data_IF_948345814520
#
_entry.id   IF_948345814520
#
_cell.length_a   1.000
_cell.length_b   1.000
_cell.length_c   1.000
_cell.angle_alpha   90.00
_cell.angle_beta   90.00
_cell.angle_gamma   90.00
#
_symmetry.space_group_name_H-M   'P 1'
#
loop_
_entity.id
_entity.type
_entity.pdbx_description
1 polymer ?
#
# COMPACT_ATOMS: atom_id res chain seq x y z
N UNK A 1 46.81 14.08 13.04
CA UNK A 1 45.64 13.75 12.53
C UNK A 1 45.84 11.86 12.58
N UNK A 2 44.68 11.74 13.70
CA UNK A 2 44.84 10.01 14.48
C UNK A 2 44.27 9.48 13.85
N UNK A 3 45.37 8.37 12.69
CA UNK A 3 44.48 7.16 12.06
C UNK A 3 43.86 6.40 12.95
N UNK A 4 42.57 5.85 12.52
CA UNK A 4 42.08 5.34 13.65
C UNK A 4 42.52 3.79 13.78
N UNK A 5 42.80 3.45 15.35
CA UNK A 5 43.62 2.58 15.49
C UNK A 5 42.52 1.25 14.94
N UNK A 6 43.59 0.16 14.83
CA UNK A 6 43.06 -1.35 14.59
C UNK A 6 41.72 -1.93 15.10
N UNK A 7 41.45 -1.57 16.34
CA UNK A 7 39.88 -1.98 16.85
C UNK A 7 39.04 -0.93 16.14
N UNK A 8 39.42 0.05 15.61
CA UNK A 8 38.42 1.04 15.08
C UNK A 8 37.71 0.44 13.97
N UNK A 9 39.32 -0.35 12.97
CA UNK A 9 38.54 -1.29 12.02
C UNK A 9 38.09 -1.94 11.87
N UNK A 10 38.39 -3.05 12.58
CA UNK A 10 37.35 -4.34 13.08
C UNK A 10 36.07 -4.40 13.43
N UNK A 11 35.28 -3.09 14.23
CA UNK A 11 34.16 -2.96 14.83
C UNK A 11 33.90 -2.32 13.76
N UNK A 12 33.81 -1.82 12.67
CA UNK A 12 33.67 -1.21 11.93
C UNK A 12 33.24 -1.93 10.42
N UNK A 13 33.94 -2.87 10.67
CA UNK A 13 33.86 -3.85 9.54
C UNK A 13 32.77 -5.26 10.44
N UNK A 14 32.74 -5.38 11.28
CA UNK A 14 31.54 -6.32 11.69
C UNK A 14 30.32 -5.54 11.99
N UNK A 15 30.09 -4.55 11.77
CA UNK A 15 29.23 -3.86 11.89
C UNK A 15 28.73 -3.72 10.45
N UNK A 16 29.20 -3.44 9.55
CA UNK A 16 29.13 -3.82 8.35
C UNK A 16 28.76 -5.13 7.58
N UNK A 17 29.21 -6.47 8.12
CA UNK A 17 29.05 -7.73 7.60
C UNK A 17 27.33 -7.75 8.11
N UNK A 18 27.43 -7.45 9.73
CA UNK A 18 26.12 -7.79 10.30
C UNK A 18 24.96 -6.85 9.34
N UNK A 19 25.36 -5.73 9.29
CA UNK A 19 23.95 -5.10 8.30
C UNK A 19 23.81 -5.57 6.77
N UNK A 20 25.19 -5.87 6.29
CA UNK A 20 24.37 -6.48 5.10
C UNK A 20 24.05 -8.03 5.44
N UNK A 21 23.97 -8.92 5.99
CA UNK A 21 23.33 -9.79 6.27
C UNK A 21 22.37 -9.86 6.41
N UNK A 22 22.04 -8.85 7.68
CA UNK A 22 20.43 -8.44 7.83
C UNK A 22 19.32 -7.77 6.31
N UNK A 23 20.39 -6.69 5.52
CA UNK A 23 20.09 -6.36 4.46
C UNK A 23 19.89 -7.69 3.15
N UNK A 24 20.47 -8.94 3.36
CA UNK A 24 20.46 -10.01 3.01
C UNK A 24 19.06 -10.97 3.31
N UNK A 25 18.37 -10.41 4.29
CA UNK A 25 17.39 -11.24 4.68
C UNK A 25 16.19 -10.43 4.32
N UNK A 26 16.44 -9.55 4.14
CA UNK A 26 14.63 -8.28 3.60
C UNK A 26 14.41 -9.71 2.51
N UNK A 27 13.10 -9.54 2.84
CA UNK A 27 11.85 -9.92 1.87
C UNK A 27 11.20 -8.96 1.04
N UNK A 28 11.15 -7.54 1.58
CA UNK A 28 10.09 -6.48 0.98
C UNK A 28 9.75 -6.52 -0.28
N UNK A 29 10.91 -6.27 -1.27
CA UNK A 29 10.47 -6.60 -2.59
C UNK A 29 9.73 -7.68 -3.27
N UNK A 30 9.82 -8.83 -2.14
CA UNK A 30 9.34 -10.15 -2.77
C UNK A 30 7.29 -9.84 -2.37
N UNK A 31 7.50 -9.06 -1.20
CA UNK A 31 6.08 -8.40 -0.65
C UNK A 31 5.59 -7.36 -1.32
N UNK A 32 6.25 -6.46 -1.72
CA UNK A 32 5.71 -5.40 -2.89
C UNK A 32 5.49 -6.07 -3.95
N UNK A 33 5.85 -7.11 -4.82
CA UNK A 33 5.44 -7.24 -5.56
C UNK A 33 4.28 -8.59 -5.30
N UNK A 34 3.86 -9.10 -4.78
CA UNK A 34 3.14 -10.03 -3.66
C UNK A 34 1.86 -8.92 -3.96
N UNK A 35 1.86 -7.67 -3.17
CA UNK A 35 0.87 -6.84 -3.17
C UNK A 35 0.24 -6.29 -4.12
N UNK A 36 1.58 -6.06 -5.11
CA UNK A 36 0.81 -5.46 -6.89
C UNK A 36 0.83 -6.51 -7.04
N UNK A 37 0.49 -7.76 -7.50
CA UNK A 37 0.51 -8.59 -7.64
C UNK A 37 -1.28 -8.96 -7.22
N UNK A 38 -1.71 -8.61 -6.08
CA UNK A 38 -2.84 -9.17 -5.83
C UNK A 38 -3.96 -7.29 -6.07
N UNK A 39 -3.11 -6.12 -6.36
CA UNK A 39 -3.82 -5.10 -7.17
C UNK A 39 -4.24 -5.20 -8.35
N UNK A 40 -3.16 -5.62 -9.28
CA UNK A 40 -3.67 -6.17 -10.59
C UNK A 40 -4.64 -7.38 -10.66
N UNK A 41 -4.89 -8.28 -9.99
CA UNK A 41 -5.66 -9.13 -9.88
C UNK A 41 -7.16 -8.39 -9.83
N UNK A 42 -7.60 -7.89 -8.47
CA UNK A 42 -8.57 -6.86 -8.19
C UNK A 42 -8.47 -5.96 -9.44
N UNK A 43 -7.96 -5.50 -10.10
CA UNK A 43 -8.19 -4.59 -11.09
C UNK A 43 -9.05 -5.33 -12.09
N UNK A 44 -8.18 -6.38 -12.54
CA UNK A 44 -8.26 -7.18 -13.36
C UNK A 44 -9.70 -7.61 -13.48
N UNK A 45 -10.52 -8.24 -12.38
CA UNK A 45 -11.57 -9.64 -11.95
C UNK A 45 -12.48 -8.11 -11.53
N UNK A 46 -12.75 -7.38 -10.54
CA UNK A 46 -13.14 -6.33 -10.17
C UNK A 46 -14.60 -6.17 -11.53
N UNK A 47 -15.76 -5.86 -11.39
CA UNK A 47 -16.57 -6.11 -9.98
C UNK A 47 -16.68 -7.55 -9.11
N UNK A 48 -15.85 -8.94 -9.70
CA UNK A 48 -16.34 -9.94 -9.15
C UNK A 48 -18.25 -10.55 -9.04
N UNK A 49 -18.43 -9.68 -9.69
CA UNK A 49 -20.32 -10.30 -10.22
C UNK A 49 -20.74 -10.29 -11.42
N UNK A 50 -21.78 -11.02 -11.72
CA UNK A 50 -21.69 -11.38 -13.19
C UNK A 50 -21.07 -12.80 -13.69
N UNK A 51 -20.61 -13.52 -13.27
CA UNK A 51 -19.80 -14.54 -13.87
C UNK A 51 -20.75 -15.54 -14.14
N UNK A 52 -20.36 -15.80 -15.90
CA UNK A 52 -21.33 -16.60 -16.81
C UNK A 52 -20.10 -17.56 -17.35
N UNK A 53 -20.94 -18.65 -17.95
CA UNK A 53 -20.37 -19.72 -19.26
C UNK A 53 -20.33 -18.72 -20.40
N UNK A 54 -18.90 -18.41 -20.94
CA UNK A 54 -18.70 -17.76 -22.19
C UNK A 54 -19.08 -17.80 -23.67
N UNK A 55 -19.95 -18.94 -23.40
CA UNK A 55 -20.44 -20.17 -24.49
C UNK A 55 -19.28 -19.77 -25.97
N UNK A 56 -18.25 -19.59 -25.77
CA UNK A 56 -16.99 -20.18 -26.33
C UNK A 56 -15.86 -20.75 -25.40
N UNK A 57 -14.82 -21.56 -26.19
CA UNK A 57 -13.74 -21.62 -25.57
C UNK A 57 -12.90 -21.08 -24.67
N UNK A 58 -12.65 -21.20 -23.88
CA UNK A 58 -11.91 -20.29 -22.58
C UNK A 58 -10.46 -19.21 -23.32
N UNK A 59 -10.23 -20.00 -24.75
CA UNK A 59 -8.63 -19.42 -24.75
C UNK A 59 -8.99 -19.08 -26.15
N UNK A 60 -10.56 -18.40 -26.64
CA UNK A 60 -10.73 -18.19 -27.96
C UNK A 60 -10.28 -16.39 -28.39
N UNK A 61 -9.89 -15.98 -26.67
CA UNK A 61 -9.70 -14.75 -27.30
C UNK A 61 -8.12 -14.77 -27.69
N UNK A 62 -7.95 -15.68 -27.53
CA UNK A 62 -5.98 -15.70 -28.62
C UNK A 62 -6.16 -15.93 -30.41
N UNK A 63 -7.42 -16.07 -30.77
CA UNK A 63 -6.87 -16.46 -32.02
C UNK A 63 -8.28 -15.10 -32.82
N UNK A 64 -8.35 -14.35 -31.87
CA UNK A 64 -9.92 -13.37 -32.04
C UNK A 64 -8.76 -12.06 -33.09
N UNK A 65 -9.35 -11.60 -34.43
CA UNK A 65 -8.46 -10.88 -34.98
C UNK A 65 -8.61 -9.19 -34.37
N UNK A 66 -7.37 -8.47 -34.28
CA UNK A 66 -7.12 -7.54 -33.46
C UNK A 66 -8.09 -6.63 -34.34
N UNK A 67 -8.37 -5.58 -33.32
CA UNK A 67 -9.04 -4.55 -33.65
C UNK A 67 -9.09 -3.16 -34.46
N UNK A 68 -10.02 -2.54 -35.49
CA UNK A 68 -8.73 -1.91 -36.18
C UNK A 68 -8.77 -0.49 -36.15
N UNK A 69 -9.05 -0.04 -34.73
CA UNK A 69 -8.63 1.04 -33.84
C UNK A 69 -8.35 0.55 -32.37
N UNK A 70 -7.00 1.12 -32.63
CA UNK A 70 -6.65 0.76 -30.82
C UNK A 70 -6.28 1.99 -30.02
N UNK A 71 -7.11 2.14 -28.58
CA UNK A 71 -6.83 3.71 -28.27
C UNK A 71 -5.40 3.18 -27.96
N UNK A 72 -4.79 4.93 -27.89
CA UNK A 72 -3.14 4.77 -27.85
C UNK A 72 -3.54 5.02 -26.11
N UNK A 73 -4.31 5.34 -25.34
CA UNK A 73 -4.61 5.08 -24.12
C UNK A 73 -4.05 4.14 -23.27
N UNK A 74 -5.10 2.91 -23.94
CA UNK A 74 -5.22 1.62 -23.73
C UNK A 74 -4.12 0.84 -23.58
N UNK A 75 -3.18 1.33 -25.07
CA UNK A 75 -1.39 0.76 -25.19
C UNK A 75 -1.12 0.41 -24.46
N UNK A 76 -0.99 2.12 -23.79
CA UNK A 76 -0.21 3.07 -22.76
C UNK A 76 0.03 2.64 -21.53
N UNK A 77 -1.45 2.45 -20.92
CA UNK A 77 -2.27 2.32 -19.32
C UNK A 77 -1.21 0.37 -19.05
N UNK A 78 -1.83 -0.09 -19.58
CA UNK A 78 -1.44 -1.93 -19.55
C UNK A 78 -0.20 -2.27 -19.89
N UNK A 79 1.12 -1.64 -20.75
CA UNK A 79 2.45 -1.54 -20.52
C UNK A 79 2.75 -1.00 -19.05
N UNK A 80 2.27 0.08 -18.61
CA UNK A 80 2.64 1.02 -17.38
C UNK A 80 2.35 -0.20 -16.26
N UNK A 81 0.85 -0.51 -16.49
CA UNK A 81 0.41 -1.14 -15.02
C UNK A 81 1.08 -2.11 -15.02
N UNK A 82 2.18 -2.77 -16.08
CA UNK A 82 3.01 -4.23 -15.63
C UNK A 82 4.46 -3.96 -15.15
N UNK A 83 4.68 -2.71 -15.78
CA UNK A 83 6.20 -1.99 -15.27
C UNK A 83 6.64 -2.18 -13.79
N UNK A 84 5.84 -1.88 -12.77
CA UNK A 84 6.39 -1.85 -11.82
C UNK A 84 6.13 -3.89 -11.43
N UNK A 85 5.15 -4.51 -11.23
CA UNK A 85 5.43 -5.80 -11.41
C UNK A 85 6.86 -6.57 -11.91
N UNK A 86 7.28 -6.42 -13.16
CA UNK A 86 8.47 -6.91 -13.42
C UNK A 86 9.92 -6.43 -12.81
N UNK A 87 9.53 -5.04 -12.40
CA UNK A 87 10.99 -4.26 -11.51
C UNK A 87 10.61 -5.03 -9.94
N UNK A 88 9.94 -4.84 -9.62
CA UNK A 88 9.34 -5.85 -8.29
C UNK A 88 10.45 -7.26 -8.25
N UNK A 89 9.30 -7.70 -9.30
CA UNK A 89 9.88 -9.45 -9.10
C UNK A 89 11.62 -9.39 -9.57
N UNK A 90 12.02 -8.91 -10.78
CA UNK A 90 13.40 -9.16 -10.93
C UNK A 90 14.41 -8.61 -9.54
N UNK A 91 14.16 -7.42 -9.18
CA UNK A 91 14.76 -6.70 -7.84
C UNK A 91 15.41 -7.85 -6.69
N UNK A 92 13.48 -8.75 -6.49
CA UNK A 92 13.33 -9.29 -5.53
C UNK A 92 14.38 -11.06 -6.10
N UNK A 93 14.47 -11.21 -7.10
CA UNK A 93 14.76 -12.58 -7.75
C UNK A 93 16.03 -12.36 -7.71
N UNK A 94 16.71 -11.29 -8.10
CA UNK A 94 18.07 -10.82 -8.54
C UNK A 94 19.19 -11.19 -6.73
N UNK A 95 18.47 -11.23 -6.08
CA UNK A 95 19.24 -11.59 -4.98
C UNK A 95 19.94 -12.78 -4.67
N UNK A 96 19.24 -13.96 -5.17
CA UNK A 96 19.54 -15.35 -5.49
C UNK A 96 19.72 -15.50 -6.66
N UNK A 97 19.70 -15.36 -7.72
CA UNK A 97 20.02 -15.54 -8.87
C UNK A 97 20.33 -14.84 -9.76
N UNK A 98 21.34 -14.69 -10.90
CA UNK A 98 22.14 -13.85 -12.24
C UNK A 98 20.78 -13.00 -12.94
N UNK A 99 21.09 -11.67 -13.19
CA UNK A 99 19.87 -10.91 -13.70
C UNK A 99 19.02 -11.46 -14.66
N UNK A 100 19.83 -12.24 -15.75
CA UNK A 100 19.22 -12.85 -17.06
C UNK A 100 18.17 -14.18 -16.71
N UNK A 101 18.26 -15.04 -15.36
CA UNK A 101 17.52 -15.37 -14.69
C UNK A 101 16.29 -14.79 -14.44
N UNK A 102 16.55 -13.80 -13.35
CA UNK A 102 15.62 -12.78 -12.95
C UNK A 102 14.64 -12.28 -13.55
N UNK A 103 14.98 -11.62 -14.58
CA UNK A 103 14.08 -11.01 -16.11
C UNK A 103 13.80 -12.31 -16.57
N UNK A 104 13.90 -13.45 -17.23
CA UNK A 104 13.09 -14.51 -17.36
C UNK A 104 12.13 -15.24 -16.25
N UNK A 105 12.17 -15.20 -15.37
CA UNK A 105 11.31 -15.71 -14.12
C UNK A 105 10.33 -14.32 -13.73
N UNK A 106 10.79 -12.95 -13.89
CA UNK A 106 9.90 -12.24 -13.93
C UNK A 106 9.03 -11.68 -15.10
N UNK A 107 9.40 -12.50 -16.29
CA UNK A 107 8.28 -12.48 -17.61
C UNK A 107 7.73 -13.80 -17.40
N UNK A 108 8.02 -14.88 -17.03
CA UNK A 108 7.00 -15.92 -16.75
C UNK A 108 6.35 -15.96 -16.00
N UNK A 109 6.34 -15.19 -14.80
CA UNK A 109 5.39 -15.21 -13.83
C UNK A 109 4.58 -14.26 -14.55
N UNK A 110 4.73 -12.65 -14.81
CA UNK A 110 3.86 -11.80 -15.50
C UNK A 110 2.84 -12.32 -16.64
N UNK A 111 3.78 -13.03 -17.46
CA UNK A 111 3.13 -13.47 -18.36
C UNK A 111 1.78 -14.65 -18.85
N UNK A 112 2.30 -15.72 -17.07
CA UNK A 112 1.38 -16.56 -16.92
C UNK A 112 -0.02 -15.85 -16.08
N UNK A 113 0.68 -14.90 -15.46
CA UNK A 113 -0.69 -14.01 -14.82
C UNK A 113 -1.59 -12.79 -15.34
N UNK A 114 -0.69 -12.46 -16.63
CA UNK A 114 -2.06 -11.79 -17.20
C UNK A 114 -2.98 -12.95 -18.57
N UNK A 115 -2.02 -14.34 -18.77
CA UNK A 115 -2.70 -15.03 -19.46
C UNK A 115 -3.83 -15.92 -18.38
N UNK A 116 -3.63 -15.83 -17.45
CA UNK A 116 -4.92 -16.40 -16.77
C UNK A 116 -5.80 -15.68 -16.34
N UNK A 117 -5.22 -14.39 -16.30
CA UNK A 117 -6.58 -12.98 -16.12
C UNK A 117 -6.98 -12.66 -17.42
N UNK A 118 -6.60 -12.21 -18.35
CA UNK A 118 -7.49 -12.46 -19.96
C UNK A 118 -8.51 -13.73 -19.78
N UNK A 119 -7.86 -15.20 -19.79
CA UNK A 119 -8.66 -16.58 -19.22
C UNK A 119 -10.10 -16.54 -18.42
N UNK A 120 -9.40 -15.72 -16.88
CA UNK A 120 -10.69 -15.79 -16.55
C UNK A 120 -11.97 -14.61 -16.85
N UNK A 121 -11.48 -13.72 -17.40
CA UNK A 121 -11.94 -12.50 -18.16
C UNK A 121 -13.04 -13.26 -19.19
N UNK A 122 -12.92 -14.08 -20.03
CA UNK A 122 -13.63 -14.52 -20.79
C UNK A 122 -15.14 -14.92 -19.88
N UNK A 123 -15.07 -15.27 -18.48
CA UNK A 123 -16.46 -15.81 -17.44
C UNK A 123 -16.73 -14.65 -17.11
N UNK A 124 -16.55 -13.18 -17.33
CA UNK A 124 -16.75 -12.21 -16.84
C UNK A 124 -17.28 -11.44 -18.26
N UNK A 125 -18.63 -11.33 -18.38
CA UNK A 125 -19.17 -10.55 -19.61
C UNK A 125 -19.15 -8.81 -19.77
N UNK A 126 -18.57 -8.28 -18.00
CA UNK A 126 -18.36 -7.32 -18.21
C UNK A 126 -16.72 -6.85 -18.33
N UNK A 127 -15.96 -7.67 -18.90
CA UNK A 127 -14.43 -7.72 -19.71
C UNK A 127 -14.38 -7.86 -20.82
N UNK A 128 -13.46 -7.17 -21.69
CA UNK A 128 -13.27 -8.02 -23.12
C UNK A 128 -11.86 -8.73 -22.64
N UNK A 129 -11.61 -9.67 -22.21
CA UNK A 129 -10.15 -11.06 -22.53
C UNK A 129 -9.88 -10.41 -24.58
N UNK A 130 -8.58 -10.02 -24.60
CA UNK A 130 -7.50 -9.66 -25.32
C UNK A 130 -6.25 -10.22 -25.47
N UNK A 131 -5.76 -11.07 -26.91
CA UNK A 131 -4.70 -11.56 -26.92
C UNK A 131 -3.88 -10.19 -27.16
N UNK A 132 -3.60 -9.05 -27.11
CA UNK A 132 -3.40 -7.74 -26.83
C UNK A 132 -3.09 -7.23 -25.81
N UNK A 133 -3.96 -7.26 -25.40
CA UNK A 133 -3.60 -6.94 -24.12
C UNK A 133 -2.75 -8.23 -23.00
N UNK A 134 -3.12 -9.15 -23.14
CA UNK A 134 -1.77 -10.60 -22.96
C UNK A 134 -0.20 -9.93 -23.39
N UNK A 135 0.12 -9.28 -24.69
CA UNK A 135 1.18 -8.87 -25.29
C UNK A 135 1.45 -8.03 -24.63
N UNK A 136 0.87 -6.52 -24.22
CA UNK A 136 0.69 -5.50 -23.80
C UNK A 136 1.44 -5.50 -22.31
N UNK A 137 0.81 -6.06 -21.54
CA UNK A 137 0.98 -6.70 -19.83
C UNK A 137 2.46 -7.55 -20.00
N UNK A 138 2.70 -8.20 -21.13
CA UNK A 138 4.03 -8.88 -20.94
C UNK A 138 5.09 -8.36 -21.42
N UNK A 139 5.33 -7.40 -22.20
CA UNK A 139 5.84 -6.07 -22.72
C UNK A 139 6.04 -5.04 -21.74
N UNK A 140 5.46 -4.87 -20.64
CA UNK A 140 5.40 -4.10 -19.62
C UNK A 140 6.08 -4.73 -18.55
N UNK A 141 6.15 -5.76 -18.27
CA UNK A 141 6.65 -6.83 -17.26
C UNK A 141 8.73 -6.82 -17.81
N UNK A 142 8.09 -7.43 -18.97
CA UNK A 142 9.71 -6.94 -19.33
C UNK A 142 10.27 -5.97 -19.53
N UNK A 143 10.08 -4.53 -20.10
CA UNK A 143 10.40 -3.63 -19.67
C UNK A 143 10.73 -3.52 -18.07
N UNK A 144 10.49 -3.60 -17.01
CA UNK A 144 9.97 -3.52 -15.87
C UNK A 144 11.28 -4.40 -15.69
N UNK A 145 11.59 -5.33 -15.76
CA UNK A 145 12.29 -6.55 -15.25
C UNK A 145 14.01 -5.92 -15.72
N UNK A 146 13.78 -5.37 -17.29
CA UNK A 146 15.27 -4.93 -17.70
C UNK A 146 15.72 -4.10 -17.17
N UNK A 147 14.78 -3.00 -16.65
CA UNK A 147 14.88 -1.78 -15.70
C UNK A 147 15.82 -1.99 -14.31
N UNK A 148 14.77 -2.82 -14.07
CA UNK A 148 15.08 -3.62 -12.67
C UNK A 148 17.12 -4.60 -12.87
N UNK A 149 17.05 -5.07 -14.35
CA UNK A 149 18.63 -5.75 -14.24
C UNK A 149 19.43 -4.72 -14.88
N UNK A 150 18.76 -3.31 -15.40
CA UNK A 150 20.00 -2.32 -15.45
C UNK A 150 20.20 -1.58 -14.52
N UNK A 151 19.54 -1.06 -13.43
CA UNK A 151 19.44 -0.36 -12.31
C UNK A 151 19.92 -0.79 -11.35
N UNK A 152 19.23 -2.09 -10.71
CA UNK A 152 19.18 -3.06 -9.35
C UNK A 152 20.71 -3.06 -8.84
N UNK A 153 21.60 -2.74 -9.35
CA UNK A 153 23.26 -2.35 -8.95
C UNK A 153 23.35 -0.45 -8.39
N UNK A 154 22.73 0.15 -8.75
CA UNK A 154 22.67 1.44 -8.92
C UNK A 154 22.70 1.95 -7.08
N UNK A 155 23.73 3.16 -6.66
CA UNK A 155 23.93 3.46 -5.16
C UNK A 155 22.81 3.20 -4.72
N UNK A 156 21.61 3.94 -5.32
CA UNK A 156 20.22 4.18 -5.06
C UNK A 156 19.47 3.18 -4.42
N UNK A 157 19.83 1.90 -4.99
CA UNK A 157 19.15 0.75 -4.31
C UNK A 157 19.68 0.78 -2.38
N UNK A 158 20.99 0.75 -2.61
CA UNK A 158 21.88 0.41 -1.67
C UNK A 158 21.58 1.36 -0.49
N UNK A 159 21.30 2.59 -1.19
CA UNK A 159 20.56 3.99 0.22
C UNK A 159 19.18 3.18 0.69
N UNK A 160 18.30 3.10 -0.36
CA UNK A 160 17.27 2.26 0.39
C UNK A 160 16.84 1.06 0.98
N UNK A 161 18.07 0.47 0.90
CA UNK A 161 18.01 -0.83 1.54
C UNK A 161 18.57 -0.14 3.49
N UNK A 162 19.78 0.71 2.95
CA UNK A 162 20.57 0.76 4.59
C UNK A 162 19.46 1.50 5.00
N UNK A 163 18.83 2.44 4.64
CA UNK A 163 17.70 3.21 5.32
C UNK A 163 16.68 2.70 5.56
N UNK A 164 16.50 1.59 4.97
CA UNK A 164 15.49 0.46 5.98
C UNK A 164 15.73 -0.45 6.81
N UNK A 165 17.46 -0.65 6.95
CA UNK A 165 17.86 -1.33 7.86
C UNK A 165 18.02 -0.42 9.10
N UNK A 166 18.72 1.14 8.86
CA UNK A 166 18.88 1.59 10.15
C UNK A 166 17.05 2.64 11.05
N UNK A 167 16.10 2.76 9.86
CA UNK A 167 15.11 3.30 10.09
C UNK A 167 14.04 2.16 11.07
N UNK A 168 14.31 0.58 10.49
CA UNK A 168 13.20 -0.14 11.01
C UNK A 168 13.71 -1.13 11.67
N UNK A 169 12.94 -2.21 12.42
CA UNK A 169 12.96 -3.15 13.32
C UNK A 169 13.89 -4.33 12.29
N UNK A 170 14.44 -5.23 12.41
CA UNK A 170 14.59 -6.42 11.92
C UNK A 170 13.93 -7.38 10.60
N UNK A 171 14.39 -7.57 9.57
CA UNK A 171 13.49 -8.17 8.11
C UNK A 171 12.94 -9.19 8.75
N UNK A 172 12.75 -9.80 9.33
CA UNK A 172 12.14 -11.23 9.55
C UNK A 172 10.18 -10.52 10.47
N UNK A 173 10.22 -9.28 10.97
CA UNK A 173 9.24 -8.81 11.61
C UNK A 173 8.49 -7.91 10.92
N UNK A 174 9.73 -6.41 10.10
CA UNK A 174 9.30 -4.89 9.60
C UNK A 174 9.03 -5.83 8.18
N UNK A 175 9.22 -6.25 7.38
CA UNK A 175 8.82 -6.08 5.80
C UNK A 175 7.19 -6.78 5.50
N UNK A 176 6.73 -7.23 5.93
CA UNK A 176 5.52 -7.53 5.76
C UNK A 176 4.70 -6.43 6.39
N UNK A 177 4.84 -5.89 7.11
CA UNK A 177 4.70 -4.41 7.96
C UNK A 177 4.31 -3.33 7.30
N UNK A 178 5.79 -3.23 6.41
CA UNK A 178 5.91 -2.24 5.20
C UNK A 178 5.12 -2.61 4.08
N UNK A 179 5.27 -4.09 3.65
CA UNK A 179 4.17 -4.18 2.55
C UNK A 179 2.79 -4.00 2.99
N UNK A 180 2.30 -3.83 4.50
CA UNK A 180 0.90 -3.50 5.01
C UNK A 180 0.69 -1.95 4.21
N UNK A 181 1.32 -1.10 5.14
CA UNK A 181 1.94 0.61 4.47
C UNK A 181 1.84 0.84 3.39
N UNK A 182 2.42 -0.15 2.78
CA UNK A 182 2.30 -0.10 0.56
C UNK A 182 1.04 -0.32 0.79
N UNK A 183 0.27 -1.26 0.73
CA UNK A 183 -0.85 -1.74 0.65
C UNK A 183 -1.80 -0.24 1.04
N UNK A 184 -1.88 -0.08 2.62
CA UNK A 184 -2.78 1.46 3.03
C UNK A 184 -3.17 2.12 1.93
N UNK A 185 -1.22 2.81 1.05
CA UNK A 185 -2.07 3.78 0.46
C UNK A 185 -3.03 4.03 -0.65
N UNK A 186 -3.42 2.66 -1.20
CA UNK A 186 -4.30 2.00 -1.82
C UNK A 186 -5.57 3.33 -1.45
N UNK A 187 -6.08 3.09 -0.31
CA UNK A 187 -6.99 3.30 0.57
C UNK A 187 -7.16 5.43 -0.27
N UNK A 188 -5.93 6.26 -0.29
CA UNK A 188 -5.54 7.17 -1.05
C UNK A 188 -5.76 7.38 -2.68
N UNK A 189 -5.95 6.12 -3.08
CA UNK A 189 -6.12 6.55 -4.41
C UNK A 189 -7.47 7.23 -4.86
N UNK A 190 -8.52 6.54 -3.81
CA UNK A 190 -9.70 7.58 -4.59
C UNK A 190 -9.47 9.24 -3.79
N UNK A 191 -9.61 10.15 -4.69
CA UNK A 191 -9.55 11.37 -4.07
C UNK A 191 -10.80 11.98 -3.53
N UNK A 192 -11.99 11.51 -4.50
CA UNK A 192 -13.47 12.03 -3.63
C UNK A 192 -13.82 11.81 -2.30
N UNK A 193 -12.98 10.66 -1.66
CA UNK A 193 -13.00 10.50 -0.12
C UNK A 193 -11.95 11.22 0.57
N UNK A 194 -12.18 11.93 1.62
CA UNK A 194 -11.25 12.62 2.82
C UNK A 194 -10.16 12.26 3.05
N UNK A 195 -9.08 13.20 3.50
CA UNK A 195 -7.57 12.08 3.72
C UNK A 195 -7.47 11.50 4.60
N UNK A 196 -7.09 10.75 5.20
CA UNK A 196 -7.20 9.70 5.97
C UNK A 196 -8.15 9.18 6.22
N UNK A 197 -9.15 8.75 5.61
CA UNK A 197 -10.60 8.57 6.69
C UNK A 197 -11.05 7.81 4.78
N UNK A 198 -12.25 6.94 5.64
CA UNK A 198 -12.95 6.18 3.87
C UNK A 198 -14.27 6.94 4.07
N UNK A 199 -14.28 7.49 5.14
CA UNK A 199 -16.02 8.10 5.55
C UNK A 199 -16.14 9.29 4.42
N UNK A 200 -17.51 9.07 3.47
CA UNK A 200 -17.90 10.11 2.81
C UNK A 200 -17.85 11.08 3.72
N UNK A 201 -17.92 12.27 3.48
CA UNK A 201 -18.36 13.53 4.14
C UNK A 201 -20.25 13.48 3.63
N UNK A 202 -21.16 14.20 4.63
CA UNK A 202 -22.83 14.32 3.94
C UNK A 202 -22.60 15.23 3.85
N UNK A 203 -23.23 15.75 2.51
CA UNK A 203 -23.69 16.61 1.52
C UNK A 203 -25.06 17.32 2.32
N UNK A 204 -24.97 18.96 2.06
CA UNK A 204 -25.72 19.19 2.32
C UNK A 204 -26.96 19.42 1.81
N UNK A 205 -28.37 18.88 2.34
CA UNK A 205 -29.47 18.90 1.99
C UNK A 205 -30.47 20.07 1.97
N UNK A 206 -30.59 20.05 1.18
CA UNK A 206 -31.63 21.42 0.22
C UNK A 206 -32.73 21.38 1.19
N UNK A 207 -33.45 22.42 2.04
CA UNK A 207 -34.30 23.27 2.86
C UNK A 207 -35.66 22.71 2.14
N UNK A 208 -36.39 21.65 2.39
CA UNK A 208 -37.44 21.17 2.34
C UNK A 208 -38.84 22.40 1.54
N UNK A 209 -39.01 22.48 0.25
CA UNK A 209 -39.72 23.39 0.11
C UNK A 209 -39.05 24.64 -0.59
N UNK A 210 -37.62 24.65 -0.70
CA UNK A 210 -36.94 26.15 -0.83
C UNK A 210 -35.91 24.98 -1.90
N UNK A 211 -35.09 26.46 -3.06
CA UNK A 211 -34.34 26.32 -3.62
C UNK A 211 -32.40 26.00 -2.94
N UNK A 212 -32.50 26.36 -1.66
CA UNK A 212 -31.94 27.29 -0.85
C UNK A 212 -31.02 25.54 -0.30
N UNK A 213 -29.83 25.46 -0.69
CA UNK A 213 -28.83 24.17 0.19
C UNK A 213 -28.00 25.33 1.09
N UNK A 214 -28.22 25.15 2.46
CA UNK A 214 -27.34 25.75 3.49
C UNK A 214 -25.96 25.26 3.47
N UNK A 215 -24.97 26.08 3.54
CA UNK A 215 -23.78 25.56 4.11
C UNK A 215 -23.43 24.17 4.62
N UNK A 216 -22.78 23.36 3.99
CA UNK A 216 -22.43 22.21 4.74
C UNK A 216 -21.72 22.27 5.98
N UNK A 217 -22.65 21.52 7.42
CA UNK A 217 -22.29 21.85 9.05
C UNK A 217 -21.10 20.99 9.35
N UNK A 218 -20.60 21.11 10.19
CA UNK A 218 -18.95 20.53 10.57
C UNK A 218 -19.78 19.25 11.16
N UNK A 219 -19.10 17.82 10.53
CA UNK A 219 -19.48 16.83 11.09
C UNK A 219 -18.59 15.95 11.90
N UNK A 220 -18.77 16.24 13.47
CA UNK A 220 -18.12 15.65 14.55
C UNK A 220 -17.80 14.49 14.32
N UNK A 221 -18.55 13.35 14.03
CA UNK A 221 -18.26 11.89 13.23
C UNK A 221 -17.07 11.93 12.46
N UNK A 222 -17.01 12.22 11.51
CA UNK A 222 -15.94 12.42 10.43
C UNK A 222 -14.77 13.21 11.07
N UNK A 223 -14.41 14.22 12.16
CA UNK A 223 -13.31 14.58 12.36
C UNK A 223 -13.11 13.53 13.36
N UNK A 224 -13.57 12.68 14.37
CA UNK A 224 -13.33 11.85 14.86
C UNK A 224 -12.80 10.78 14.67
N UNK A 225 -13.24 9.97 12.83
CA UNK A 225 -13.01 9.25 12.48
C UNK A 225 -11.77 9.36 11.99
N UNK A 226 -11.02 10.45 11.67
CA UNK A 226 -9.89 11.32 10.64
C UNK A 226 -9.05 11.29 11.89
N UNK A 227 -9.32 11.49 13.15
CA UNK A 227 -8.10 11.45 14.11
C UNK A 227 -7.95 10.10 14.62
N UNK A 228 -8.88 9.00 14.52
CA UNK A 228 -8.63 7.39 15.10
C UNK A 228 -7.68 6.76 13.83
N UNK A 229 -8.51 7.10 12.74
CA UNK A 229 -7.48 6.74 11.80
C UNK A 229 -5.98 6.95 11.40
N UNK A 230 -5.91 8.48 11.77
CA UNK A 230 -4.67 8.83 12.11
C UNK A 230 -3.47 8.61 12.94
N UNK A 231 -4.55 8.20 14.35
CA UNK A 231 -3.77 7.47 15.22
C UNK A 231 -3.43 6.13 14.90
N UNK A 232 -4.08 5.79 13.94
CA UNK A 232 -3.88 4.29 13.67
C UNK A 232 -3.15 3.76 13.25
N UNK A 233 -2.68 4.63 12.02
CA UNK A 233 -1.80 4.11 11.02
C UNK A 233 -0.48 4.87 11.25
N UNK A 234 -0.49 6.23 12.57
CA UNK A 234 0.94 6.40 12.95
C UNK A 234 1.52 5.46 14.25
N UNK A 235 0.73 4.90 14.79
CA UNK A 235 1.21 3.75 15.30
C UNK A 235 1.54 2.46 14.82
N UNK A 236 1.22 1.90 14.11
CA UNK A 236 1.28 0.55 13.37
C UNK A 236 2.69 1.01 12.63
N UNK A 237 2.92 2.69 11.93
CA UNK A 237 4.18 2.76 11.22
C UNK A 237 5.11 3.32 12.72
N UNK A 238 5.07 3.74 13.88
CA UNK A 238 5.80 3.77 14.87
C UNK A 238 6.63 2.69 15.78
N UNK A 239 5.33 1.34 15.52
CA UNK A 239 5.43 -0.03 15.87
C UNK A 239 6.60 -0.33 14.92
N UNK A 240 7.23 -0.51 13.78
CA UNK A 240 8.19 -0.63 12.97
C UNK A 240 9.25 -0.40 13.27
N UNK A 241 9.45 1.42 13.89
CA UNK A 241 10.06 1.85 13.99
C UNK A 241 11.50 1.79 15.12
N UNK A 242 12.86 1.50 14.56
CA UNK A 242 13.79 1.06 15.58
C UNK A 242 13.77 2.07 16.80
N UNK A 243 13.78 3.83 16.55
CA UNK A 243 14.51 4.94 17.28
C UNK A 243 12.89 6.02 17.14
N UNK A 244 12.89 7.01 17.73
CA UNK A 244 11.02 7.45 18.37
C UNK A 244 11.41 8.04 17.18
N UNK A 245 12.89 9.35 16.94
CA UNK A 245 12.96 10.30 15.51
C UNK A 245 12.53 9.56 14.50
N UNK A 246 12.98 8.15 14.42
CA UNK A 246 12.60 7.89 13.04
C UNK A 246 11.24 7.41 13.23
N UNK A 247 10.34 7.33 13.82
CA UNK A 247 8.68 7.12 14.36
C UNK A 247 8.96 8.11 13.48
N UNK A 248 8.64 9.08 13.92
CA UNK A 248 8.19 10.96 13.52
C UNK A 248 8.33 10.60 12.52
N UNK A 249 9.26 10.85 11.91
CA UNK A 249 9.86 11.69 10.90
C UNK A 249 8.78 10.80 9.55
N UNK A 250 8.50 9.14 10.17
CA UNK A 250 8.17 8.20 9.67
C UNK A 250 6.33 8.49 9.37
N UNK A 251 6.02 8.95 10.73
CA UNK A 251 4.92 9.65 10.41
C UNK A 251 4.97 10.77 9.50
N UNK A 252 5.57 11.48 9.37
CA UNK A 252 5.46 12.92 8.82
C UNK A 252 5.45 12.30 7.30
N UNK A 253 6.42 11.74 7.02
CA UNK A 253 6.67 11.47 5.60
C UNK A 253 5.53 10.61 4.93
N UNK A 254 4.69 9.91 6.13
CA UNK A 254 3.24 9.18 5.41
C UNK A 254 2.57 9.36 4.91
N UNK A 255 2.32 11.06 5.84
CA UNK A 255 0.83 11.92 5.85
C UNK A 255 0.81 12.53 4.67
N UNK A 256 2.00 13.12 4.50
CA UNK A 256 2.99 14.11 3.17
C UNK A 256 2.66 13.27 1.96
N UNK A 257 3.17 11.98 2.18
CA UNK A 257 2.72 10.73 1.18
C UNK A 257 1.48 10.62 0.99
N UNK A 258 0.77 10.49 1.33
CA UNK A 258 -0.90 10.36 1.53
C UNK A 258 -1.11 11.70 0.82
N UNK A 259 -0.90 12.48 1.41
CA UNK A 259 -1.55 13.97 0.61
C UNK A 259 -0.98 13.87 -0.44
N UNK A 260 0.15 13.64 -1.00
CA UNK A 260 0.64 13.50 -2.50
C UNK A 260 -0.06 13.09 -3.51
N UNK A 261 -0.34 11.52 -3.15
CA UNK A 261 -0.93 10.78 -4.08
C UNK A 261 -2.64 11.29 -4.25
N UNK A 262 -3.39 12.02 -3.10
CA UNK A 262 -4.22 12.30 -3.10
C UNK A 262 -4.78 13.27 -4.21
N UNK A 263 -3.56 14.31 -4.15
CA UNK A 263 -3.27 15.70 -4.90
C UNK A 263 -3.48 14.97 -6.59
N UNK A 264 -2.65 14.33 -6.46
CA UNK A 264 -2.03 13.48 -7.75
C UNK A 264 -3.69 12.85 -8.55
N UNK A 265 -3.74 12.01 -7.52
CA UNK A 265 -5.37 11.48 -8.19
C UNK A 265 -6.18 12.24 -8.46
N UNK A 266 -6.29 13.84 -7.51
CA UNK A 266 -7.82 14.43 -7.64
C UNK A 266 -7.30 14.89 -9.01
N UNK A 267 -6.14 16.05 -9.15
CA UNK A 267 -5.53 16.53 -10.58
C UNK A 267 -6.16 15.52 -11.70
N UNK A 268 -6.22 14.28 -11.37
CA UNK A 268 -6.09 13.28 -12.76
C UNK A 268 -7.11 12.86 -13.05
N UNK A 269 -8.25 13.13 -11.65
CA UNK A 269 -9.15 11.94 -11.99
C UNK A 269 -10.35 12.78 -11.74
N UNK A 270 -10.36 13.97 -11.09
CA UNK A 270 -11.54 14.98 -10.79
C UNK A 270 -11.61 15.95 -11.52
N UNK A 271 -12.54 17.03 -11.74
CA UNK A 271 -13.16 18.26 -12.28
C UNK A 271 -12.13 19.65 -11.62
N UNK A 272 -11.18 20.68 -12.28
CA UNK A 272 -11.01 21.61 -11.47
C UNK A 272 -11.29 21.92 -10.36
N UNK A 273 -12.72 22.30 -9.84
CA UNK A 273 -13.18 22.62 -9.02
C UNK A 273 -13.42 21.61 -7.55
N UNK A 274 -13.47 20.44 -7.88
CA UNK A 274 -13.42 19.68 -6.92
C UNK A 274 -11.52 18.98 -6.02
N UNK A 275 -10.64 19.47 -6.86
CA UNK A 275 -9.29 19.11 -6.84
C UNK A 275 -9.18 18.70 -4.81
N UNK A 276 -9.58 19.68 -4.12
CA UNK A 276 -9.49 19.42 -2.68
C UNK A 276 -10.40 19.21 -2.12
N UNK A 277 -11.75 18.65 -2.49
CA UNK A 277 -12.89 17.56 -1.42
C UNK A 277 -12.28 16.99 -0.98
N UNK A 278 -11.40 16.04 -0.81
CA UNK A 278 -10.26 15.57 0.15
C UNK A 278 -9.87 16.44 1.24
N UNK A 279 -9.71 17.72 1.47
CA UNK A 279 -9.52 18.82 2.33
C UNK A 279 -10.65 19.42 2.85
N UNK A 280 -11.15 19.16 4.22
CA UNK A 280 -11.96 19.76 4.93
C UNK A 280 -11.47 20.09 6.24
N UNK A 281 -12.29 21.18 6.87
CA UNK A 281 -11.85 21.36 8.77
C UNK A 281 -11.99 20.33 9.33
N UNK A 282 -13.21 19.37 8.98
CA UNK A 282 -12.85 18.08 10.05
C UNK A 282 -11.84 17.03 9.64
N UNK A 283 -11.30 17.06 8.26
CA UNK A 283 -9.82 16.39 8.03
C UNK A 283 -8.56 17.33 8.73
N UNK A 284 -8.49 18.49 8.71
CA UNK A 284 -7.67 18.75 9.20
C UNK A 284 -7.27 19.06 11.05
N UNK A 285 -8.42 19.30 11.77
CA UNK A 285 -8.69 18.73 12.70
C UNK A 285 -8.76 17.47 13.26
N UNK A 286 -8.94 16.58 12.44
CA UNK A 286 -8.92 15.35 12.93
C UNK A 286 -7.37 14.84 12.62
N UNK A 287 -6.67 15.10 11.81
CA UNK A 287 -5.10 15.09 11.11
C UNK A 287 -4.55 15.68 12.47
N UNK A 288 -4.88 16.79 12.83
CA UNK A 288 -3.98 17.53 14.13
C UNK A 288 -4.27 16.50 15.36
N UNK A 289 -5.60 16.26 15.64
CA UNK A 289 -5.59 15.92 17.43
C UNK A 289 -5.10 14.32 16.75
N UNK A 290 -4.92 13.14 16.16
CA UNK A 290 -4.17 12.41 15.93
C UNK A 290 -3.21 12.27 15.66
N UNK A 291 -2.28 13.41 15.25
CA UNK A 291 -1.14 13.85 15.55
C UNK A 291 -0.58 14.24 16.54
N UNK A 292 -1.02 15.02 17.46
CA UNK A 292 -1.12 14.89 18.87
C UNK A 292 -0.87 14.06 20.14
N UNK A 293 -1.99 13.23 19.85
CA UNK A 293 -2.05 11.69 20.44
C UNK A 293 -0.94 11.25 19.81
N UNK A 294 -0.82 10.64 19.13
CA UNK A 294 0.11 9.49 18.16
C UNK A 294 1.60 10.31 18.49
N UNK A 295 1.97 11.40 18.83
CA UNK A 295 3.47 12.21 19.24
C UNK A 295 3.02 11.88 21.12
N UNK A 296 2.10 12.16 21.83
CA UNK A 296 1.98 11.56 23.33
C UNK A 296 2.53 10.30 23.60
N UNK A 297 2.08 9.79 22.50
CA UNK A 297 2.21 7.74 22.93
C UNK A 297 3.85 7.60 22.66
N UNK A 298 4.69 8.52 22.24
CA UNK A 298 5.84 8.38 21.79
C UNK A 298 6.34 8.22 23.39
N UNK A 299 5.85 8.78 24.54
CA UNK A 299 6.09 8.45 25.74
C UNK A 299 6.35 7.44 26.48
N UNK A 300 5.12 6.57 25.78
CA UNK A 300 4.92 4.91 26.40
C UNK A 300 6.49 3.84 26.00
N UNK A 301 5.95 2.72 26.35
CA UNK A 301 6.66 1.96 26.42
C UNK A 301 6.14 1.36 24.90
N UNK A 302 6.97 0.40 23.95
CA UNK A 302 6.55 0.22 23.00
C UNK A 302 5.12 -0.57 22.63
N UNK A 303 5.17 -1.61 24.04
CA UNK A 303 4.68 -2.67 24.32
C UNK A 303 3.01 -2.00 24.51
N UNK A 304 3.09 -0.89 25.24
CA UNK A 304 1.50 -0.27 25.36
C UNK A 304 1.30 0.38 23.90
N UNK A 305 2.33 1.27 23.61
CA UNK A 305 1.98 1.55 21.73
C UNK A 305 1.28 0.27 21.23
N UNK A 306 2.09 -0.65 21.09
CA UNK A 306 1.38 -1.86 20.34
C UNK A 306 -0.25 -1.73 20.70
N UNK A 307 -0.58 -2.11 21.56
CA UNK A 307 -1.61 -2.40 22.56
C UNK A 307 -2.94 -1.38 21.97
N UNK A 308 -2.29 0.02 21.99
CA UNK A 308 -3.16 1.21 21.67
C UNK A 308 -3.78 1.53 20.61
N UNK A 309 -2.48 1.02 19.80
CA UNK A 309 -2.48 0.76 17.94
C UNK A 309 -3.63 -0.03 17.43
N UNK A 310 -3.81 -1.59 18.63
CA UNK A 310 -4.63 -2.89 17.70
C UNK A 310 -5.69 -1.87 18.05
N UNK A 311 -6.06 -1.27 19.16
CA UNK A 311 -7.20 -0.76 19.43
C UNK A 311 -8.10 -0.16 18.70
N UNK A 312 -6.67 1.01 18.13
CA UNK A 312 -6.92 2.05 17.67
C UNK A 312 -7.16 1.39 16.53
N UNK A 313 -6.79 0.56 15.76
CA UNK A 313 -6.86 0.05 14.33
C UNK A 313 -8.29 -0.82 14.11
N UNK A 314 -9.06 -1.57 15.51
CA UNK A 314 -10.47 -1.59 15.75
C UNK A 314 -11.43 -0.68 15.85
N UNK A 315 -11.18 0.52 16.20
CA UNK A 315 -11.96 1.40 16.53
C UNK A 315 -11.90 2.42 15.09
N UNK A 316 -11.07 2.24 14.29
CA UNK A 316 -10.76 2.82 12.94
C UNK A 316 -11.75 1.73 12.20
N UNK A 317 -11.33 0.62 12.19
CA UNK A 317 -12.73 -0.19 11.44
C UNK A 317 -13.92 -0.08 12.32
N UNK A 318 -14.42 -0.36 13.12
CA UNK A 318 -15.71 0.17 13.76
C UNK A 318 -15.93 1.90 13.15
N UNK A 319 -15.18 2.67 12.85
CA UNK A 319 -15.71 3.83 12.73
C UNK A 319 -15.90 4.04 11.27
N UNK A 320 -15.92 3.57 9.99
CA UNK A 320 -16.29 3.21 8.98
C UNK A 320 -18.03 2.93 9.07
N UNK A 321 -18.03 1.46 9.65
CA UNK A 321 -19.07 0.84 9.56
C UNK A 321 -20.39 1.79 10.46
N UNK A 322 -20.02 2.42 11.52
CA UNK A 322 -20.80 3.11 12.86
C UNK A 322 -21.53 4.60 12.03
N UNK A 323 -20.23 5.02 11.33
CA UNK A 323 -20.57 6.49 11.36
C UNK A 323 -21.05 6.70 9.54
N UNK A 324 -20.89 5.39 8.97
CA UNK A 324 -21.24 5.92 6.82
C UNK A 324 -22.49 5.42 6.95
N UNK A 325 -23.37 6.89 6.55
CA UNK A 325 -24.76 6.66 6.69
C UNK A 325 -25.05 6.08 5.01
N UNK A 326 -26.00 5.00 5.81
CA UNK A 326 -26.41 4.11 4.65
C UNK A 326 -26.87 4.33 3.61
N UNK A 327 -27.68 5.57 3.50
CA UNK A 327 -28.38 6.25 2.43
C UNK A 327 -27.53 7.17 1.60
N UNK A 328 -26.40 7.34 1.76
CA UNK A 328 -26.01 7.66 0.80
C UNK A 328 -24.51 7.18 0.05
N UNK A 329 -24.73 7.24 -1.31
CA UNK A 329 -24.41 6.24 -2.48
C UNK A 329 -22.73 6.74 -2.50
N UNK A 330 -22.08 5.56 -2.02
CA UNK A 330 -20.46 5.83 -1.72
C UNK A 330 -19.84 6.04 -2.97
N UNK A 331 -20.66 6.10 -4.34
CA UNK A 331 -19.55 6.29 -5.69
C UNK A 331 -20.31 7.40 -6.28
N UNK A 332 -19.87 8.36 -5.52
CA UNK A 332 -20.82 9.87 -6.45
C UNK A 332 -19.22 9.92 -7.32
N UNK A 333 -20.07 9.28 -8.85
CA UNK A 333 -19.27 9.95 -9.57
C UNK A 333 -19.30 11.38 -10.29
N UNK A 334 -20.05 12.14 -9.76
CA UNK A 334 -20.33 13.51 -10.18
C UNK A 334 -18.66 14.49 -10.08
N UNK A 335 -18.41 14.64 -8.86
CA UNK A 335 -16.65 15.31 -9.42
C UNK A 335 -15.80 14.75 -10.19
N UNK A 336 -15.95 13.33 -10.61
CA UNK A 336 -14.61 12.38 -11.40
C UNK A 336 -15.31 13.46 -12.90
N UNK A 337 -14.27 13.52 -14.26
CA UNK A 337 -13.75 13.99 -15.00
C UNK A 337 -14.11 12.95 -16.41
N UNK A 338 -14.04 11.68 -15.87
CA UNK A 338 -13.55 10.40 -16.63
C UNK A 338 -14.85 9.82 -16.71
N UNK A 339 -15.58 9.30 -18.19
CA UNK A 339 -16.39 8.62 -17.96
C UNK A 339 -16.46 6.62 -18.15
N UNK A 340 -15.37 6.13 -17.71
CA UNK A 340 -15.30 5.01 -18.03
C UNK A 340 -15.17 4.11 -16.40
N UNK A 341 -15.77 3.26 -17.00
CA UNK A 341 -15.61 2.05 -15.72
C UNK A 341 -14.39 1.68 -14.91
N UNK A 342 -13.31 2.10 -15.17
CA UNK A 342 -12.05 1.64 -14.69
C UNK A 342 -12.35 2.33 -13.58
N UNK A 343 -12.77 3.92 -13.33
CA UNK A 343 -12.58 4.46 -11.98
C UNK A 343 -13.63 3.20 -10.97
N UNK A 344 -14.36 2.53 -11.39
CA UNK A 344 -15.70 1.95 -10.34
C UNK A 344 -14.13 0.85 -9.81
N UNK A 345 -13.55 0.33 -10.54
CA UNK A 345 -12.61 -1.05 -10.09
C UNK A 345 -11.48 -0.06 -8.98
N UNK A 346 -10.92 1.40 -9.32
CA UNK A 346 -9.81 2.29 -8.25
C UNK A 346 -10.42 2.29 -7.30
N UNK A 347 -11.85 2.93 -7.09
CA UNK A 347 -12.29 3.16 -6.02
C UNK A 347 -12.96 1.80 -5.21
N UNK A 348 -13.18 0.87 -5.85
CA UNK A 348 -14.04 -0.42 -5.47
C UNK A 348 -13.21 -0.89 -4.40
N UNK A 349 -11.60 -1.23 -5.28
CA UNK A 349 -10.36 -1.43 -4.54
C UNK A 349 -9.55 -0.51 -3.36
N UNK A 350 -9.66 1.02 -3.76
CA UNK A 350 -9.85 1.62 -2.20
C UNK A 350 -10.36 1.68 -1.16
N UNK A 351 -12.23 1.04 -1.33
CA UNK A 351 -12.86 0.95 -0.61
C UNK A 351 -12.55 -0.43 0.43
N UNK A 352 -12.34 -1.61 -0.86
CA UNK A 352 -11.95 -2.74 -0.16
C UNK A 352 -10.87 -2.92 0.72
N UNK A 353 -9.46 -2.30 0.39
CA UNK A 353 -8.48 -1.83 1.26
C UNK A 353 -9.36 -1.33 1.91
N UNK A 354 -9.65 -0.75 2.40
CA UNK A 354 -10.25 0.47 3.57
C UNK A 354 -10.94 -0.57 4.56
N UNK A 355 -11.54 -1.47 4.32
CA UNK A 355 -12.47 -2.17 5.16
C UNK A 355 -11.61 -2.91 5.29
N UNK A 356 -10.35 -4.28 4.71
CA UNK A 356 -9.45 -5.51 5.44
C UNK A 356 -8.31 -4.34 6.13
N UNK A 357 -7.84 -3.42 5.37
CA UNK A 357 -6.73 -3.07 6.24
C UNK A 357 -6.43 -2.97 7.54
N UNK A 358 -7.79 -2.59 8.46
CA UNK A 358 -7.54 -2.21 9.79
C UNK A 358 -7.25 -3.68 10.53
N UNK A 359 -8.11 -4.37 9.68
CA UNK A 359 -8.71 -5.79 10.42
C UNK A 359 -6.97 -6.78 10.16
N UNK A 360 -6.44 -6.40 9.27
CA UNK A 360 -5.04 -7.36 8.44
C UNK A 360 -3.99 -6.38 9.88
N UNK A 361 -4.03 -5.39 9.72
CA UNK A 361 -2.93 -4.63 10.64
C UNK A 361 -3.26 -4.51 12.08
N UNK A 362 -3.86 -4.97 12.46
CA UNK A 362 -4.37 -5.32 13.88
C UNK A 362 -3.63 -6.76 14.51
N UNK A 363 -4.34 -7.67 13.27
CA UNK A 363 -3.57 -8.92 13.45
C UNK A 363 -1.93 -9.32 13.33
N UNK A 364 -1.48 -8.21 12.21
CA UNK A 364 -0.14 -7.86 12.30
C UNK A 364 0.70 -7.45 13.69
N UNK A 365 -0.09 -6.02 14.37
CA UNK A 365 0.53 -5.97 15.50
C UNK A 365 0.19 -7.02 16.71
N UNK A 366 -0.57 -7.81 16.52
CA UNK A 366 -0.71 -9.20 17.46
C UNK A 366 0.61 -9.86 17.36
N UNK A 367 0.91 -9.91 16.37
CA UNK A 367 1.58 -10.87 15.80
C UNK A 367 3.48 -10.06 16.00
N UNK A 368 3.60 -9.48 15.68
CA UNK A 368 4.59 -7.87 15.92
C UNK A 368 4.74 -8.29 17.26
N UNK A 369 3.64 -8.25 18.21
CA UNK A 369 3.67 -7.87 19.74
C UNK A 369 4.83 -9.50 20.05
N UNK A 370 3.62 -10.64 19.63
CA UNK A 370 4.18 -12.08 20.31
C UNK A 370 5.86 -12.26 19.85
N UNK A 371 6.54 -11.82 18.77
CA UNK A 371 7.74 -12.17 18.17
C UNK A 371 8.52 -11.27 19.14
N UNK A 372 8.41 -10.15 19.50
CA UNK A 372 9.19 -8.95 20.22
C UNK A 372 8.84 -9.72 21.53
N UNK A 373 7.81 -10.39 22.26
CA UNK A 373 8.50 -11.14 23.68
C UNK A 373 8.48 -12.35 23.37
N UNK A 374 9.13 -13.19 22.53
CA UNK A 374 9.45 -14.10 22.42
C UNK A 374 10.81 -13.98 22.26
N UNK A 375 11.45 -12.96 21.79
CA UNK A 375 12.69 -12.38 21.45
C UNK A 375 13.31 -11.71 22.69
N UNK A 376 12.78 -11.04 23.38
CA UNK A 376 12.88 -10.38 24.97
C UNK A 376 13.27 -12.11 25.86
N UNK A 377 12.22 -13.32 25.71
CA UNK A 377 12.51 -14.54 26.59
C UNK A 377 13.63 -15.28 26.49
N UNK A 378 14.29 -15.16 25.25
CA UNK A 378 15.50 -15.69 24.71
C UNK A 378 16.24 -15.10 25.22
N UNK A 379 16.68 -13.90 25.15
CA UNK A 379 17.89 -12.96 25.53
C UNK A 379 17.82 -13.22 27.13
N UNK A 380 16.70 -13.17 27.82
CA UNK A 380 16.79 -13.19 29.37
C UNK A 380 17.27 -14.53 29.75
N UNK A 381 17.02 -15.77 29.12
CA UNK A 381 17.21 -17.24 28.84
C UNK A 381 18.63 -17.25 28.52
N UNK A 382 19.16 -16.85 28.33
CA UNK A 382 20.68 -16.84 27.55
C UNK A 382 21.50 -16.32 28.35
N UNK A 383 21.30 -14.50 28.71
CA UNK A 383 21.71 -14.21 30.20
C UNK A 383 21.98 -15.56 31.28
N UNK A 384 20.67 -15.87 31.32
CA UNK A 384 21.22 -16.68 32.61
C UNK A 384 21.67 -17.82 32.70
N UNK A 385 22.04 -18.76 31.43
CA UNK A 385 22.37 -19.70 31.35
C UNK A 385 24.14 -18.99 30.90
N UNK A 386 24.49 -18.09 31.03
CA UNK A 386 26.15 -17.34 30.64
C UNK A 386 26.28 -17.00 32.32
N UNK A 387 25.45 -16.68 33.25
CA UNK A 387 25.61 -16.39 34.47
C UNK A 387 25.94 -17.87 35.46
N UNK A 388 25.22 -18.70 34.94
CA UNK A 388 25.20 -20.31 36.03
C UNK A 388 26.56 -20.92 35.43
N UNK A 389 27.55 -20.50 34.28
CA UNK A 389 28.71 -20.98 33.68
C UNK A 389 30.00 -20.25 33.96
N UNK A 390 29.32 -19.50 34.55
CA UNK A 390 30.83 -18.03 35.03
C UNK A 390 30.57 -18.46 36.49
#
# INVERSE_FOLDING_TARGET
MNPAGPDTQVVTRVVTDFRLAQARESRLAWYFAGAYLLVIVYASLSPFTGWSSPGAPALAFLDEPWPRRLPRFDLIVNVIAYVPLGLLLTLAAMRWMRPILAVALALVIGTSMSFGLETAQMYLPVRVASSIDLMLNSAGTALGALLAARTGRMPLWGHFRDLRVHCCLPASIADPGLALIAIWFLTQVDPSLPLLSALSLPDALPIPGTDFTPPRAFSVPSAIAVAINTLAISLFVMALMRKRWHALIAMCTLVATAALIKLAAGVVMLKAQSVFIWLSMEVVLGIAAGTAVSALMLALPRTMMIRIGIAALVCSFLSIHLFQDATQPVLALAPFRWTYGQLLNYTGLARTVADLWPIVGAWYLVVLRRKLRASARAEEGTLARQDEVG
#
